data_IF_308442581300
#
_entry.id   IF_308442581300
#
_cell.length_a   1.000
_cell.length_b   1.000
_cell.length_c   1.000
_cell.angle_alpha   90.00
_cell.angle_beta   90.00
_cell.angle_gamma   90.00
#
_symmetry.space_group_name_H-M   'P 1'
#
loop_
_entity.id
_entity.type
_entity.pdbx_description
1 polymer ?
#
# COMPACT_ATOMS: atom_id res chain seq x y z
N UNK A 1 3.86 -5.04 -12.31
CA UNK A 1 4.59 -5.15 -11.03
C UNK A 1 5.83 -5.72 -10.87
N UNK A 2 6.06 -7.22 -11.23
CA UNK A 2 7.29 -8.11 -11.17
C UNK A 2 8.21 -7.29 -11.51
N UNK A 3 8.61 -6.41 -12.38
CA UNK A 3 9.92 -5.81 -12.89
C UNK A 3 10.24 -4.61 -11.83
N UNK A 4 9.59 -3.83 -10.99
CA UNK A 4 9.76 -3.22 -10.07
C UNK A 4 9.81 -4.28 -9.03
N UNK A 5 9.23 -4.91 -8.55
CA UNK A 5 9.97 -5.92 -7.10
C UNK A 5 11.11 -6.42 -7.17
N UNK A 6 11.38 -6.93 -9.00
CA UNK A 6 12.61 -7.38 -8.71
C UNK A 6 13.85 -6.17 -8.38
N UNK A 7 13.80 -5.16 -9.02
CA UNK A 7 14.75 -4.39 -8.96
C UNK A 7 15.11 -3.49 -7.79
N UNK A 8 13.39 -3.40 -6.51
CA UNK A 8 13.56 -3.30 -5.31
C UNK A 8 14.32 -4.79 -4.44
N UNK A 9 14.21 -5.69 -4.94
CA UNK A 9 15.08 -7.08 -3.97
C UNK A 9 16.28 -6.95 -4.84
N UNK A 10 16.84 -6.54 -5.77
CA UNK A 10 17.98 -6.76 -6.21
C UNK A 10 18.82 -5.33 -5.42
N UNK A 11 17.97 -4.50 -5.53
CA UNK A 11 18.55 -2.69 -4.40
C UNK A 11 18.95 -3.57 -3.20
N UNK A 12 17.97 -4.09 -2.38
CA UNK A 12 18.08 -4.52 -0.95
C UNK A 12 19.39 -5.43 -1.33
N UNK A 13 19.17 -6.36 -2.01
CA UNK A 13 20.22 -7.86 -2.01
C UNK A 13 22.08 -7.37 -1.93
N UNK A 14 21.53 -6.21 -2.92
CA UNK A 14 23.14 -5.63 -2.50
C UNK A 14 23.95 -4.49 -1.74
N UNK A 15 22.79 -4.51 -0.82
CA UNK A 15 23.07 -4.14 0.84
C UNK A 15 23.10 -4.90 2.32
N UNK A 16 22.54 -6.20 1.76
CA UNK A 16 22.39 -7.34 2.51
C UNK A 16 21.30 -6.84 3.41
N UNK A 17 19.90 -6.27 3.04
CA UNK A 17 18.98 -5.69 3.62
C UNK A 17 18.43 -6.43 4.27
N UNK A 18 17.87 -7.89 2.95
CA UNK A 18 16.90 -8.98 3.39
C UNK A 18 16.99 -9.38 4.00
N UNK A 19 18.52 -9.42 5.39
CA UNK A 19 18.26 -9.98 6.69
C UNK A 19 17.59 -9.34 8.20
N UNK A 20 16.98 -8.56 7.27
CA UNK A 20 16.14 -7.39 8.41
C UNK A 20 14.78 -6.84 7.61
N UNK A 21 14.43 -7.79 6.90
CA UNK A 21 12.71 -7.54 6.15
C UNK A 21 12.00 -9.06 6.55
N UNK A 22 12.14 -9.42 7.90
CA UNK A 22 11.17 -10.01 8.36
C UNK A 22 9.80 -9.36 7.91
N UNK A 23 8.45 -10.18 7.72
CA UNK A 23 6.85 -10.24 7.35
C UNK A 23 6.95 -9.45 8.65
N UNK A 24 7.22 -9.94 9.71
CA UNK A 24 6.75 -8.55 10.93
C UNK A 24 7.45 -6.97 10.62
N UNK A 25 8.60 -7.18 10.54
CA UNK A 25 9.17 -5.82 10.39
C UNK A 25 8.90 -4.95 9.12
N UNK A 26 8.56 -5.48 8.13
CA UNK A 26 7.87 -5.07 7.06
C UNK A 26 6.47 -3.78 6.96
N UNK A 27 5.60 -4.78 7.63
CA UNK A 27 4.11 -4.66 8.29
C UNK A 27 4.43 -3.41 9.34
N UNK A 28 5.74 -3.17 10.13
CA UNK A 28 6.06 -2.20 10.96
C UNK A 28 6.06 -1.05 10.10
N UNK A 29 7.24 -1.21 9.54
CA UNK A 29 8.05 -0.35 7.84
C UNK A 29 6.54 0.44 7.40
N UNK A 30 5.69 0.02 7.02
CA UNK A 30 4.39 0.65 6.11
C UNK A 30 3.60 1.24 7.28
N UNK A 31 3.29 0.71 8.57
CA UNK A 31 2.67 1.59 9.49
C UNK A 31 3.14 2.66 10.05
N UNK A 32 4.64 2.93 9.65
CA UNK A 32 5.32 4.06 10.08
C UNK A 32 5.51 4.75 8.48
N UNK A 33 5.64 4.57 7.61
CA UNK A 33 5.38 5.26 6.61
C UNK A 33 3.91 5.98 5.87
N UNK A 34 3.33 4.78 6.10
CA UNK A 34 1.78 5.39 6.10
C UNK A 34 1.44 6.32 7.46
N UNK A 35 2.18 6.72 8.27
CA UNK A 35 2.17 7.96 9.47
C UNK A 35 2.82 9.23 8.52
N UNK A 36 3.87 9.20 8.05
CA UNK A 36 5.20 10.03 7.58
C UNK A 36 3.71 10.42 6.51
N UNK A 37 2.84 9.79 5.48
CA UNK A 37 2.36 10.19 4.39
C UNK A 37 1.23 10.85 4.42
N UNK A 38 0.74 10.77 6.37
CA UNK A 38 -0.27 11.06 6.45
C UNK A 38 -0.04 12.68 7.24
N UNK A 39 1.57 12.88 7.73
CA UNK A 39 1.56 13.68 8.02
C UNK A 39 1.71 14.80 6.97
N UNK A 40 2.26 14.98 6.06
CA UNK A 40 1.83 15.69 4.68
C UNK A 40 0.52 16.57 4.60
N UNK A 41 -0.15 15.96 5.33
CA UNK A 41 -1.75 16.31 5.16
C UNK A 41 -2.13 16.90 6.64
N UNK A 42 -1.39 17.00 7.46
CA UNK A 42 -1.74 16.83 9.22
C UNK A 42 -2.53 18.47 9.45
N UNK A 43 -1.95 19.76 8.88
CA UNK A 43 -2.22 21.02 9.42
C UNK A 43 -3.52 21.38 8.52
N UNK A 44 -3.00 20.96 7.21
CA UNK A 44 -4.35 21.64 6.14
C UNK A 44 -4.28 20.84 4.83
N UNK A 45 -4.65 20.93 3.93
CA UNK A 45 -4.90 20.46 2.47
C UNK A 45 -3.70 21.58 1.26
N UNK A 46 -2.54 21.96 1.60
CA UNK A 46 -1.69 22.27 1.41
C UNK A 46 -1.44 21.61 1.84
N UNK A 47 -0.45 20.75 0.92
CA UNK A 47 0.77 19.86 0.72
C UNK A 47 1.91 19.87 -0.44
N UNK A 48 2.97 19.47 -0.04
CA UNK A 48 4.08 19.68 -0.83
C UNK A 48 4.02 17.81 -1.84
N UNK A 49 3.71 18.39 -2.67
CA UNK A 49 3.19 17.17 -3.58
C UNK A 49 5.15 16.25 -4.36
N UNK A 50 6.30 16.71 -3.46
CA UNK A 50 7.28 15.74 -3.77
C UNK A 50 7.59 15.24 -2.17
N UNK A 51 6.95 15.63 -1.17
CA UNK A 51 6.96 15.14 -0.32
C UNK A 51 5.70 13.47 0.11
N UNK A 52 4.75 14.24 -0.36
CA UNK A 52 3.72 13.19 -0.59
C UNK A 52 3.88 12.32 -1.94
N UNK A 53 4.85 12.32 -2.73
CA UNK A 53 5.65 11.52 -3.98
C UNK A 53 6.48 10.56 -3.01
N UNK A 54 7.15 10.81 -2.17
CA UNK A 54 8.61 10.02 -1.62
C UNK A 54 7.66 8.82 -0.49
N UNK A 55 7.01 9.74 0.26
CA UNK A 55 6.42 9.02 1.48
C UNK A 55 5.44 8.01 0.59
N UNK A 56 4.58 8.18 -0.37
CA UNK A 56 3.96 7.41 -0.73
C UNK A 56 4.77 6.10 -1.45
N UNK A 57 5.72 6.29 -2.03
CA UNK A 57 6.83 5.57 -2.74
C UNK A 57 7.22 4.30 -1.74
N UNK A 58 7.59 5.34 -0.38
CA UNK A 58 7.92 4.26 0.38
C UNK A 58 6.80 3.43 0.92
N UNK A 59 5.58 3.48 1.59
CA UNK A 59 4.75 2.82 1.37
C UNK A 59 4.00 1.56 0.51
N UNK A 60 4.61 2.12 -0.75
CA UNK A 60 3.88 1.09 -1.53
C UNK A 60 5.72 0.31 -2.02
N UNK A 61 6.52 0.77 -1.52
CA UNK A 61 7.81 -0.08 -1.71
C UNK A 61 7.57 -1.52 -0.16
N UNK A 62 8.11 -1.16 0.65
CA UNK A 62 7.65 -1.87 2.03
C UNK A 62 6.31 -2.76 1.99
N UNK A 63 5.39 -2.60 1.09
CA UNK A 63 4.36 -3.21 0.36
C UNK A 63 4.54 -4.52 -0.15
N UNK A 64 5.73 -3.71 -1.54
CA UNK A 64 6.02 -4.81 -2.25
C UNK A 64 7.11 -5.66 -1.73
N UNK A 65 7.68 -5.55 -1.06
CA UNK A 65 8.46 -6.46 0.06
C UNK A 65 7.76 -6.81 0.82
N UNK A 66 6.81 -6.78 1.32
CA UNK A 66 6.00 -7.68 2.31
C UNK A 66 5.46 -8.78 1.50
N UNK A 67 4.91 -8.31 0.22
CA UNK A 67 4.48 -9.39 -0.83
C UNK A 67 5.39 -10.35 -1.26
N UNK A 68 6.30 -9.96 -1.41
CA UNK A 68 7.38 -10.98 -2.07
C UNK A 68 7.81 -11.70 -0.72
N UNK A 69 7.96 -11.33 0.48
CA UNK A 69 8.65 -12.01 1.48
C UNK A 69 7.53 -13.46 2.18
N UNK A 70 6.09 -12.55 1.59
CA UNK A 70 4.85 -13.72 1.80
C UNK A 70 4.52 -14.93 0.80
N UNK A 71 5.36 -14.07 -0.31
CA UNK A 71 5.14 -15.29 -1.75
C UNK A 71 3.95 -14.94 -2.12
N UNK A 72 3.15 -13.89 -2.22
CA UNK A 72 1.88 -13.92 -2.90
C UNK A 72 2.49 -13.12 -4.28
N UNK A 73 1.65 -12.42 -5.15
CA UNK A 73 1.01 -11.86 -6.25
C UNK A 73 0.82 -10.60 -5.76
N UNK A 74 1.19 -8.82 -5.15
CA UNK A 74 0.60 -7.74 -4.83
C UNK A 74 -0.53 -7.46 -6.09
N UNK A 75 -0.63 -7.56 -7.16
CA UNK A 75 -1.76 -6.97 -8.49
C UNK A 75 -2.81 -8.59 -8.27
N UNK A 76 -2.34 -9.82 -8.03
CA UNK A 76 -3.20 -10.81 -8.00
C UNK A 76 -4.29 -10.67 -6.49
N UNK A 77 -3.63 -9.94 -5.15
CA UNK A 77 -4.26 -10.02 -3.84
C UNK A 77 -5.24 -8.73 -3.82
N UNK A 78 -4.70 -7.38 -4.93
CA UNK A 78 -5.68 -6.65 -4.76
C UNK A 78 -6.68 -6.60 -5.72
N UNK A 79 -6.82 -7.17 -6.89
CA UNK A 79 -7.44 -7.74 -7.57
C UNK A 79 -8.64 -8.71 -7.23
N UNK A 80 -8.12 -9.39 -6.35
CA UNK A 80 -9.09 -10.70 -5.74
C UNK A 80 -9.94 -9.60 -4.99
N UNK A 81 -9.48 -8.59 -4.15
CA UNK A 81 -10.01 -7.94 -2.64
C UNK A 81 -10.93 -7.07 -3.72
N UNK A 82 -10.46 -6.50 -5.05
CA UNK A 82 -11.88 -5.77 -5.82
C UNK A 82 -12.94 -5.73 -5.99
N UNK A 83 -13.16 -7.54 -6.45
CA UNK A 83 -13.91 -8.61 -6.57
C UNK A 83 -14.84 -8.43 -5.31
N UNK A 84 -14.21 -8.55 -4.18
CA UNK A 84 -14.66 -8.98 -2.86
C UNK A 84 -15.45 -7.11 -2.74
N UNK A 85 -14.78 -6.30 -2.86
CA UNK A 85 -15.66 -4.70 -2.43
C UNK A 85 -16.29 -4.71 -3.50
N UNK A 86 -16.04 -4.91 -4.92
CA UNK A 86 -17.58 -4.85 -5.63
C UNK A 86 -18.99 -5.18 -5.44
N UNK A 87 -18.51 -6.75 -4.97
CA UNK A 87 -19.78 -6.86 -4.06
C UNK A 87 -20.18 -6.42 -2.92
N UNK A 88 -19.66 -5.92 -1.66
CA UNK A 88 -20.01 -4.57 -0.60
C UNK A 88 -20.24 -3.67 -1.34
N UNK A 89 -20.03 -3.14 -2.50
CA UNK A 89 -20.35 -1.70 -2.89
C UNK A 89 -21.19 -1.77 -4.34
N UNK A 90 -22.47 -2.22 -4.57
CA UNK A 90 -22.93 -1.82 -5.79
C UNK A 90 -23.09 -0.98 -6.41
N UNK A 91 -22.97 -0.60 -7.93
CA UNK A 91 -22.99 0.53 -8.58
C UNK A 91 -23.74 1.03 -8.45
N UNK A 92 -25.17 0.89 -8.02
CA UNK A 92 -26.58 1.38 -7.64
C UNK A 92 -26.80 2.02 -6.79
N UNK A 93 -25.56 1.57 -5.69
CA UNK A 93 -25.89 2.17 -4.13
C UNK A 93 -24.78 2.69 -3.94
N UNK A 94 -23.90 2.48 -4.49
CA UNK A 94 -22.60 2.86 -3.56
C UNK A 94 -21.74 4.55 -4.48
N UNK A 95 -22.33 4.64 -5.79
CA UNK A 95 -22.12 5.82 -6.64
C UNK A 95 -21.82 7.15 -6.09
N UNK A 96 -21.00 7.95 -5.75
CA UNK A 96 -20.92 8.95 -5.30
C UNK A 96 -21.40 9.08 -4.26
N UNK A 97 -21.46 8.28 -3.34
CA UNK A 97 -21.26 8.33 -1.93
C UNK A 97 -20.56 7.72 -1.02
N UNK A 98 -19.96 8.19 -0.10
CA UNK A 98 -18.94 7.69 1.30
C UNK A 98 -19.62 6.77 2.59
N UNK A 99 -21.00 6.24 2.38
CA UNK A 99 -21.73 5.16 3.14
C UNK A 99 -21.08 4.19 2.79
N UNK A 100 -20.80 3.55 4.15
CA UNK A 100 -20.20 1.77 5.01
C UNK A 100 -21.20 1.45 3.93
N UNK A 101 -20.94 -0.05 3.32
CA UNK A 101 -21.69 -0.95 2.82
C UNK A 101 -22.63 -1.19 4.00
N UNK A 102 -22.30 -1.49 4.99
CA UNK A 102 -23.40 -1.71 6.05
C UNK A 102 -24.71 -0.68 6.68
N UNK A 103 -24.67 0.46 5.59
CA UNK A 103 -25.89 1.41 5.53
C UNK A 103 -26.04 2.20 4.67
N UNK A 104 -25.62 1.28 3.50
CA UNK A 104 -26.33 1.21 2.05
C UNK A 104 -27.33 1.22 1.65
N UNK A 105 -28.24 1.95 1.51
CA UNK A 105 -30.15 2.08 0.83
C UNK A 105 -30.27 0.77 -0.09
#
# INVERSE_FOLDING_TARGET
>A
MQELTKKIKEFNEERDWDQFHSPENLAKSISVEAGELLECFQWNSNYDIEEVKSELADVINYALLLADKLGVDPEKIVLDKMKITAKKYPIEKAKGVSTKYTKLK
#
